data_IF_603302688246
#
_entry.id   IF_603302688246
#
_cell.length_a   1.000
_cell.length_b   1.000
_cell.length_c   1.000
_cell.angle_alpha   90.00
_cell.angle_beta   90.00
_cell.angle_gamma   90.00
#
_symmetry.space_group_name_H-M   'P 1'
#
loop_
_entity.id
_entity.type
_entity.pdbx_description
1 polymer ?
#
# COMPACT_ATOMS: atom_id res chain seq x y z
N UNK A 1 -36.02 -4.95 -77.52
CA UNK A 1 -34.93 -5.78 -77.71
C UNK A 1 -34.61 -6.22 -76.37
N UNK A 2 -34.04 -7.69 -76.48
CA UNK A 2 -33.38 -8.58 -75.34
C UNK A 2 -33.71 -8.51 -74.29
N UNK A 3 -33.85 -9.30 -73.37
CA UNK A 3 -33.51 -10.74 -72.97
C UNK A 3 -32.82 -10.50 -71.89
N UNK A 4 -33.26 -11.11 -70.82
CA UNK A 4 -32.76 -11.91 -69.74
C UNK A 4 -31.46 -12.49 -69.26
N UNK A 5 -31.03 -12.41 -68.22
CA UNK A 5 -30.95 -13.61 -67.10
C UNK A 5 -30.76 -13.02 -65.40
N UNK A 6 -31.31 -13.76 -64.69
CA UNK A 6 -31.26 -14.98 -64.31
C UNK A 6 -29.96 -14.85 -62.88
N UNK A 7 -29.94 -15.16 -61.25
CA UNK A 7 -30.97 -16.15 -60.81
C UNK A 7 -30.70 -15.52 -59.18
N UNK A 8 -32.26 -16.17 -58.89
CA UNK A 8 -32.00 -16.73 -57.28
C UNK A 8 -31.29 -16.59 -55.84
N UNK A 9 -31.74 -16.32 -55.08
CA UNK A 9 -31.32 -16.66 -53.87
C UNK A 9 -32.90 -16.84 -52.55
N UNK A 10 -32.80 -17.99 -52.02
CA UNK A 10 -34.01 -18.17 -50.83
C UNK A 10 -33.05 -17.86 -49.77
N UNK A 11 -34.33 -16.95 -48.59
CA UNK A 11 -34.38 -17.03 -47.42
C UNK A 11 -35.67 -16.89 -46.81
N UNK A 12 -35.82 -17.91 -45.82
CA UNK A 12 -36.56 -18.26 -44.56
C UNK A 12 -37.80 -17.58 -43.92
N UNK A 13 -38.64 -17.69 -43.15
CA UNK A 13 -39.46 -16.97 -42.83
C UNK A 13 -39.53 -16.63 -41.05
N UNK A 14 -40.67 -15.48 -41.02
CA UNK A 14 -40.49 -15.08 -39.43
C UNK A 14 -40.88 -16.00 -38.34
N UNK A 15 -40.07 -15.88 -37.54
CA UNK A 15 -40.69 -16.05 -35.70
C UNK A 15 -40.63 -15.11 -35.26
N UNK A 16 -41.97 -14.96 -34.50
CA UNK A 16 -42.06 -13.92 -33.40
C UNK A 16 -41.69 -14.76 -32.16
N UNK A 17 -40.71 -13.81 -31.31
CA UNK A 17 -40.79 -14.90 -30.02
C UNK A 17 -41.92 -14.07 -29.09
N UNK A 18 -42.29 -14.87 -28.55
CA UNK A 18 -43.03 -15.10 -27.43
C UNK A 18 -42.71 -14.74 -26.18
N UNK A 19 -43.11 -13.44 -25.51
CA UNK A 19 -43.33 -13.50 -24.54
C UNK A 19 -43.15 -14.32 -23.27
N UNK A 20 -42.58 -15.77 -22.75
CA UNK A 20 -43.02 -16.42 -21.76
C UNK A 20 -42.69 -16.09 -20.29
N UNK A 21 -43.84 -15.61 -19.82
CA UNK A 21 -43.52 -15.02 -18.31
C UNK A 21 -43.56 -16.59 -17.44
N UNK A 22 -41.96 -16.17 -17.43
CA UNK A 22 -41.16 -17.06 -15.98
C UNK A 22 -42.05 -17.24 -14.90
N UNK A 23 -42.72 -18.04 -13.88
CA UNK A 23 -43.00 -18.92 -12.95
C UNK A 23 -41.62 -18.87 -11.86
N UNK A 24 -41.22 -18.70 -10.65
CA UNK A 24 -39.95 -18.74 -10.39
C UNK A 24 -39.98 -20.62 -9.75
N UNK A 25 -38.61 -20.49 -9.55
CA UNK A 25 -38.51 -22.39 -9.31
C UNK A 25 -38.25 -22.25 -7.76
N UNK A 26 -39.01 -23.50 -7.46
CA UNK A 26 -38.73 -24.25 -5.88
C UNK A 26 -37.32 -23.66 -5.09
N UNK A 27 -37.64 -23.55 -3.78
CA UNK A 27 -36.03 -23.50 -3.06
C UNK A 27 -35.80 -24.82 -2.59
N UNK A 28 -34.45 -25.02 -2.95
CA UNK A 28 -33.70 -26.01 -2.36
C UNK A 28 -33.65 -27.56 -2.75
N UNK A 29 -32.46 -27.62 -3.73
CA UNK A 29 -31.07 -28.59 -3.45
C UNK A 29 -29.84 -27.91 -3.81
N UNK A 30 -28.82 -28.52 -3.31
CA UNK A 30 -27.72 -28.47 -3.52
C UNK A 30 -26.82 -28.68 -4.93
N UNK A 31 -26.96 -28.14 -5.88
CA UNK A 31 -26.62 -27.86 -7.14
C UNK A 31 -25.48 -29.00 -7.67
N UNK A 32 -25.76 -30.15 -7.97
CA UNK A 32 -24.62 -31.03 -8.77
C UNK A 32 -23.39 -31.04 -9.37
N UNK A 33 -23.41 -29.96 -10.43
CA UNK A 33 -22.03 -29.20 -11.10
C UNK A 33 -22.38 -28.08 -11.54
N UNK A 34 -21.99 -27.04 -10.37
CA UNK A 34 -21.91 -25.44 -11.07
C UNK A 34 -21.77 -25.37 -12.18
N UNK A 35 -20.27 -26.13 -12.70
CA UNK A 35 -19.42 -25.80 -13.75
C UNK A 35 -19.95 -26.17 -15.05
N UNK A 36 -21.02 -27.00 -14.90
CA UNK A 36 -22.39 -27.67 -16.42
C UNK A 36 -23.23 -26.63 -16.37
N UNK A 37 -23.85 -26.20 -15.28
CA UNK A 37 -24.36 -25.08 -15.44
C UNK A 37 -23.91 -23.64 -15.95
N UNK A 38 -22.96 -23.37 -15.52
CA UNK A 38 -22.11 -22.05 -16.04
C UNK A 38 -21.87 -22.65 -17.66
N UNK A 39 -21.54 -23.25 -17.76
CA UNK A 39 -20.59 -23.67 -19.33
C UNK A 39 -22.42 -24.07 -20.32
N UNK A 40 -23.64 -24.53 -19.52
CA UNK A 40 -24.81 -24.27 -20.53
C UNK A 40 -25.43 -22.73 -20.70
N UNK A 41 -25.22 -22.09 -19.57
CA UNK A 41 -25.41 -20.93 -20.06
C UNK A 41 -24.95 -19.52 -20.61
N UNK A 42 -23.38 -20.09 -20.57
CA UNK A 42 -22.45 -19.46 -21.47
C UNK A 42 -22.71 -20.21 -22.74
N UNK A 43 -23.15 -21.33 -23.30
CA UNK A 43 -23.40 -21.22 -24.74
C UNK A 43 -24.79 -21.37 -24.91
N UNK A 44 -25.95 -20.67 -24.03
CA UNK A 44 -27.07 -20.38 -24.36
C UNK A 44 -26.74 -18.71 -25.17
N UNK A 45 -26.58 -18.19 -24.38
CA UNK A 45 -26.18 -16.44 -23.87
C UNK A 45 -25.46 -15.87 -24.62
N UNK A 46 -24.76 -16.65 -25.99
CA UNK A 46 -23.36 -16.33 -26.85
C UNK A 46 -22.63 -15.87 -26.46
N UNK A 47 -22.01 -15.10 -25.07
CA UNK A 47 -21.40 -14.97 -24.45
C UNK A 47 -19.99 -15.47 -24.87
N UNK A 48 -18.74 -14.97 -25.03
CA UNK A 48 -17.50 -15.45 -24.40
C UNK A 48 -17.75 -15.72 -23.14
N UNK A 49 -17.11 -16.99 -22.91
CA UNK A 49 -16.78 -17.38 -21.40
C UNK A 49 -16.14 -15.90 -20.49
N UNK A 50 -17.19 -15.37 -19.95
CA UNK A 50 -17.11 -14.07 -18.86
C UNK A 50 -16.61 -14.98 -18.20
N UNK A 51 -14.75 -14.85 -17.70
CA UNK A 51 -14.64 -15.37 -16.55
C UNK A 51 -15.66 -14.66 -15.12
N UNK A 52 -15.93 -15.69 -14.60
CA UNK A 52 -16.70 -15.82 -13.25
C UNK A 52 -16.14 -15.06 -12.01
N UNK A 53 -16.40 -14.06 -11.63
CA UNK A 53 -16.03 -14.02 -10.24
C UNK A 53 -15.93 -14.38 -9.44
N UNK A 54 -15.15 -15.14 -8.75
CA UNK A 54 -14.66 -15.80 -7.73
C UNK A 54 -15.70 -16.14 -6.66
N UNK A 55 -16.12 -15.18 -6.23
CA UNK A 55 -17.15 -15.82 -5.62
C UNK A 55 -18.38 -16.31 -6.34
N UNK A 56 -18.54 -16.53 -7.26
CA UNK A 56 -19.95 -16.86 -7.92
C UNK A 56 -19.89 -18.41 -7.93
N UNK A 57 -19.43 -19.50 -7.38
CA UNK A 57 -19.18 -20.41 -7.15
C UNK A 57 -19.20 -20.95 -5.77
N UNK A 58 -19.46 -20.00 -4.84
CA UNK A 58 -19.36 -20.33 -3.50
C UNK A 58 -21.14 -19.19 -2.94
N UNK A 59 -21.20 -18.28 -3.92
CA UNK A 59 -22.04 -17.40 -3.38
C UNK A 59 -23.11 -17.03 -4.40
N UNK A 60 -23.18 -17.70 -5.79
CA UNK A 60 -24.50 -17.22 -5.99
C UNK A 60 -25.30 -18.16 -6.82
N UNK A 61 -26.73 -17.66 -6.91
CA UNK A 61 -27.62 -18.98 -7.20
C UNK A 61 -28.12 -18.86 -8.66
N UNK A 62 -28.47 -20.15 -9.65
CA UNK A 62 -28.90 -19.98 -10.92
C UNK A 62 -29.47 -19.03 -11.38
N UNK A 63 -29.90 -18.15 -10.50
CA UNK A 63 -31.28 -16.84 -11.33
C UNK A 63 -29.97 -15.59 -11.29
N UNK A 64 -29.03 -16.27 -10.69
CA UNK A 64 -27.80 -14.80 -10.33
C UNK A 64 -26.54 -14.94 -11.55
N UNK A 65 -26.32 -16.47 -11.89
CA UNK A 65 -25.31 -17.02 -12.83
C UNK A 65 -26.61 -16.61 -14.08
N UNK A 66 -27.44 -16.78 -14.42
CA UNK A 66 -28.13 -16.15 -15.53
C UNK A 66 -28.06 -14.78 -15.96
N UNK A 67 -28.67 -14.46 -15.08
CA UNK A 67 -28.35 -12.76 -14.76
C UNK A 67 -27.35 -12.24 -15.26
N UNK A 68 -26.22 -12.55 -14.94
CA UNK A 68 -24.60 -12.53 -15.09
C UNK A 68 -24.68 -12.57 -17.25
N UNK A 69 -24.98 -14.06 -17.13
CA UNK A 69 -24.94 -14.34 -18.86
C UNK A 69 -25.67 -13.28 -19.55
N UNK A 70 -26.92 -12.92 -19.25
CA UNK A 70 -27.83 -12.69 -20.02
C UNK A 70 -27.39 -11.14 -20.05
N UNK A 71 -26.77 -10.63 -18.89
CA UNK A 71 -26.22 -8.86 -18.98
C UNK A 71 -24.57 -9.02 -20.00
N UNK A 72 -24.50 -10.14 -20.47
CA UNK A 72 -23.03 -9.78 -20.96
C UNK A 72 -22.07 -10.23 -20.09
N UNK A 73 -22.09 -10.32 -18.86
CA UNK A 73 -21.09 -10.46 -17.73
C UNK A 73 -20.97 -8.79 -17.08
N UNK A 74 -21.91 -7.50 -16.99
CA UNK A 74 -21.60 -6.57 -17.02
C UNK A 74 -22.60 -6.29 -15.45
N UNK A 75 -23.19 -7.19 -14.95
CA UNK A 75 -23.97 -6.75 -14.07
C UNK A 75 -23.69 -8.45 -13.35
N UNK A 76 -23.07 -8.29 -12.10
CA UNK A 76 -22.80 -8.89 -10.58
C UNK A 76 -23.72 -8.61 -9.33
N UNK A 77 -23.90 -9.98 -9.24
CA UNK A 77 -24.98 -9.57 -8.07
C UNK A 77 -24.09 -8.82 -6.79
N UNK A 78 -25.25 -8.44 -5.69
CA UNK A 78 -23.75 -7.89 -4.85
C UNK A 78 -23.69 -9.14 -4.20
N UNK A 79 -22.73 -8.90 -3.11
CA UNK A 79 -22.27 -10.27 -2.02
C UNK A 79 -23.10 -10.36 -1.22
N UNK A 80 -23.56 -11.76 -0.97
CA UNK A 80 -24.35 -12.52 -0.13
C UNK A 80 -24.33 -11.41 1.52
N UNK A 81 -24.94 -11.10 2.14
CA UNK A 81 -25.03 -10.40 3.49
C UNK A 81 -25.21 -11.23 4.05
N UNK A 82 -25.83 -12.52 4.28
CA UNK A 82 -25.68 -13.58 5.03
C UNK A 82 -24.29 -14.46 5.07
N UNK A 83 -23.62 -14.79 3.72
CA UNK A 83 -22.48 -15.57 3.98
C UNK A 83 -21.25 -14.89 4.78
N UNK A 84 -21.48 -13.52 4.22
CA UNK A 84 -20.09 -12.25 4.96
C UNK A 84 -20.28 -12.52 6.42
N UNK A 85 -21.43 -12.44 7.07
CA UNK A 85 -21.82 -12.44 8.34
C UNK A 85 -21.53 -13.44 8.97
N UNK A 86 -21.62 -15.39 8.19
CA UNK A 86 -21.11 -16.37 8.53
C UNK A 86 -19.06 -16.26 8.56
N UNK A 87 -19.18 -15.74 7.69
CA UNK A 87 -17.19 -15.07 7.46
C UNK A 87 -16.77 -15.07 8.24
N UNK A 88 -17.30 -13.63 9.37
CA UNK A 88 -17.30 -13.01 10.48
C UNK A 88 -17.65 -13.63 11.39
N UNK A 89 -18.18 -14.41 11.61
CA UNK A 89 -18.79 -15.13 12.71
C UNK A 89 -17.65 -16.61 12.61
N UNK A 90 -16.81 -16.18 12.46
CA UNK A 90 -16.31 -18.11 11.74
C UNK A 90 -15.13 -17.35 12.23
N UNK A 91 -14.71 -15.83 11.38
CA UNK A 91 -13.51 -15.45 11.76
C UNK A 91 -13.34 -15.00 13.51
N UNK A 92 -14.21 -14.48 14.24
CA UNK A 92 -14.65 -14.08 15.41
C UNK A 92 -14.69 -15.39 16.38
N UNK A 93 -14.85 -16.54 16.05
CA UNK A 93 -15.07 -17.88 17.01
C UNK A 93 -13.86 -18.07 16.84
N UNK A 94 -12.95 -18.58 15.75
CA UNK A 94 -11.35 -18.97 15.38
C UNK A 94 -10.41 -17.55 15.53
N UNK A 95 -10.11 -17.55 16.71
CA UNK A 95 -8.62 -16.61 17.04
C UNK A 95 -7.75 -17.41 16.79
N UNK A 96 -7.14 -17.17 15.67
CA UNK A 96 -6.37 -17.99 15.19
C UNK A 96 -4.85 -18.03 15.25
N UNK A 97 -4.56 -16.73 16.37
CA UNK A 97 -3.32 -16.30 16.97
C UNK A 97 -2.59 -16.90 18.09
N UNK A 98 -1.26 -17.01 17.80
CA UNK A 98 -0.79 -17.82 18.87
C UNK A 98 -0.87 -17.01 20.37
N UNK A 99 -0.56 -17.54 21.26
CA UNK A 99 -0.52 -16.80 22.51
C UNK A 99 0.55 -15.49 22.35
N UNK A 100 1.71 -16.05 21.80
CA UNK A 100 2.57 -14.85 21.68
C UNK A 100 1.95 -13.78 20.76
N UNK A 101 1.85 -14.27 20.01
CA UNK A 101 0.81 -12.64 19.58
C UNK A 101 -0.23 -11.85 19.92
N UNK A 102 -1.06 -12.72 20.82
CA UNK A 102 -1.91 -12.32 21.36
C UNK A 102 -1.14 -11.06 22.55
N UNK A 103 -0.40 -11.68 23.49
CA UNK A 103 0.52 -10.71 24.41
C UNK A 103 0.93 -9.81 23.61
N UNK A 104 1.90 -10.20 22.48
CA UNK A 104 2.26 -8.92 21.52
C UNK A 104 1.37 -7.92 20.94
N UNK A 105 0.31 -8.24 20.78
CA UNK A 105 -1.12 -7.05 20.18
C UNK A 105 -1.36 -6.59 21.39
N UNK A 106 -1.52 -7.01 22.53
CA UNK A 106 -1.82 -6.26 24.27
C UNK A 106 -0.74 -5.70 24.34
N UNK A 107 0.60 -6.14 23.76
CA UNK A 107 1.39 -5.03 24.12
C UNK A 107 1.99 -3.75 23.64
N UNK A 108 1.11 -3.87 21.76
CA UNK A 108 1.16 -2.67 21.25
C UNK A 108 0.11 -1.80 21.51
N UNK A 109 -0.81 -2.47 21.99
CA UNK A 109 -2.13 -1.26 22.61
C UNK A 109 -1.86 -0.65 23.67
N UNK A 110 -1.14 -1.54 24.72
CA UNK A 110 -0.56 -0.77 25.94
C UNK A 110 0.26 0.52 25.48
N UNK A 111 1.01 -0.22 24.77
CA UNK A 111 1.64 1.02 24.69
C UNK A 111 1.66 2.44 23.55
N UNK A 112 0.74 2.10 23.09
CA UNK A 112 -0.36 2.95 22.52
C UNK A 112 -1.58 4.01 23.08
N UNK A 113 -1.66 2.95 24.43
CA UNK A 113 -2.19 3.96 25.21
C UNK A 113 -1.21 4.51 26.71
N UNK A 114 -0.10 4.09 26.76
CA UNK A 114 1.39 4.49 27.53
C UNK A 114 1.17 6.03 27.03
N UNK A 115 1.90 5.95 25.35
CA UNK A 115 2.04 7.14 24.28
C UNK A 115 0.94 8.31 24.45
N UNK A 116 -0.31 7.92 25.31
CA UNK A 116 -1.42 8.98 25.32
C UNK A 116 -1.40 9.48 26.84
N UNK A 117 -0.69 9.01 27.62
CA UNK A 117 -0.61 9.26 29.01
C UNK A 117 0.59 9.79 29.39
N UNK A 118 1.74 9.38 29.32
CA UNK A 118 2.90 10.23 29.37
C UNK A 118 3.14 10.70 27.98
N UNK A 119 3.99 12.04 27.79
CA UNK A 119 4.12 13.03 26.58
C UNK A 119 5.93 12.24 26.35
N UNK A 120 6.01 11.35 25.42
CA UNK A 120 7.55 11.17 24.89
C UNK A 120 8.47 12.15 24.57
N UNK A 121 7.81 13.34 23.90
CA UNK A 121 8.70 14.65 23.59
C UNK A 121 9.26 15.35 25.24
N UNK A 122 8.92 14.81 26.15
CA UNK A 122 9.73 15.06 27.28
C UNK A 122 11.12 14.43 27.26
N UNK A 123 11.34 13.65 27.39
CA UNK A 123 12.41 12.38 26.92
C UNK A 123 13.12 12.81 25.65
N UNK A 124 12.66 14.11 25.33
CA UNK A 124 13.51 14.60 23.70
C UNK A 124 14.55 15.65 24.36
N UNK A 125 15.52 15.58 23.73
CA UNK A 125 16.47 16.49 24.57
C UNK A 125 16.35 17.72 23.69
N UNK A 126 16.53 18.88 23.72
CA UNK A 126 16.85 20.11 22.80
C UNK A 126 17.73 20.11 22.12
N UNK A 127 18.66 19.72 21.93
CA UNK A 127 19.58 19.50 20.48
C UNK A 127 18.51 18.28 19.80
N UNK A 128 18.15 17.52 20.27
CA UNK A 128 17.77 16.88 19.29
C UNK A 128 16.12 17.29 18.42
N UNK A 129 15.66 18.00 19.25
CA UNK A 129 14.51 19.18 18.77
C UNK A 129 15.08 20.39 17.82
N UNK A 130 16.11 20.67 17.72
CA UNK A 130 16.88 21.49 17.20
C UNK A 130 17.19 20.97 15.69
N UNK A 131 17.95 19.39 15.84
CA UNK A 131 18.26 18.40 14.61
C UNK A 131 16.98 18.39 13.58
N UNK A 132 15.59 17.96 14.47
CA UNK A 132 14.61 17.43 14.04
C UNK A 132 14.18 19.01 13.49
N UNK A 133 14.17 20.05 14.24
CA UNK A 133 13.90 21.13 13.56
C UNK A 133 13.93 21.62 12.37
N UNK A 134 15.60 21.70 12.31
CA UNK A 134 16.31 21.53 10.50
C UNK A 134 15.61 21.12 9.25
N UNK A 135 15.51 19.78 10.19
CA UNK A 135 14.71 18.54 8.55
C UNK A 135 13.31 19.27 8.65
N UNK A 136 12.21 19.28 9.92
CA UNK A 136 11.44 20.00 9.41
C UNK A 136 10.77 20.99 8.41
N UNK A 137 11.50 21.73 9.08
CA UNK A 137 11.28 23.02 8.48
C UNK A 137 11.63 22.90 6.68
N UNK A 138 12.69 22.30 6.66
CA UNK A 138 13.24 22.03 4.73
C UNK A 138 12.11 21.14 4.51
N UNK A 139 11.49 20.23 4.99
CA UNK A 139 10.53 18.98 4.70
C UNK A 139 9.62 19.93 4.17
N UNK A 140 8.76 20.71 5.08
CA UNK A 140 7.64 21.54 5.16
C UNK A 140 7.43 22.43 4.05
N UNK A 141 8.67 23.17 3.63
CA UNK A 141 8.35 24.28 3.10
C UNK A 141 8.63 24.14 1.32
N UNK A 142 8.82 22.42 1.34
CA UNK A 142 8.75 21.54 -0.38
C UNK A 142 6.74 21.89 -0.71
N UNK A 143 6.20 21.34 0.32
CA UNK A 143 4.97 20.81 0.62
C UNK A 143 5.01 18.98 -0.29
N UNK A 144 3.80 18.76 -1.00
CA UNK A 144 3.89 17.43 -1.88
C UNK A 144 3.89 17.94 -3.19
N UNK A 145 4.88 17.89 -3.92
CA UNK A 145 4.80 18.06 -5.87
C UNK A 145 3.96 17.50 -6.08
N UNK A 146 3.85 17.76 -7.05
CA UNK A 146 3.00 17.31 -8.75
C UNK A 146 3.64 16.26 -8.79
N UNK A 147 3.39 14.88 -9.33
CA UNK A 147 3.59 13.90 -9.71
C UNK A 147 2.82 13.08 -11.33
N UNK A 148 3.71 13.46 -12.22
CA UNK A 148 3.16 12.88 -13.79
C UNK A 148 2.63 11.79 -13.40
N UNK A 149 3.30 10.53 -13.05
CA UNK A 149 3.04 9.29 -12.86
C UNK A 149 2.03 9.26 -10.92
N UNK A 150 1.76 10.13 -10.70
CA UNK A 150 0.60 10.02 -9.53
C UNK A 150 -0.25 8.85 -9.76
N UNK A 151 -0.40 8.12 -8.40
CA UNK A 151 -1.73 7.16 -8.66
C UNK A 151 -2.68 7.96 -7.62
N UNK A 152 -2.42 8.86 -6.98
CA UNK A 152 -3.61 9.09 -6.10
C UNK A 152 -4.63 10.20 -6.26
N UNK A 153 -5.53 10.10 -6.89
CA UNK A 153 -6.66 11.08 -7.46
C UNK A 153 -6.48 11.86 -7.31
N UNK A 154 -6.80 13.57 -7.76
CA UNK A 154 -6.80 14.38 -6.76
C UNK A 154 -8.51 15.00 -6.49
N UNK A 155 -9.07 14.18 -6.43
CA UNK A 155 -10.43 14.22 -5.98
C UNK A 155 -10.48 12.82 -5.05
N UNK A 156 -9.80 11.76 -4.68
CA UNK A 156 -9.85 10.62 -3.69
C UNK A 156 -10.16 11.72 -2.10
N UNK A 157 -11.42 11.34 -1.77
CA UNK A 157 -11.85 12.14 -0.68
C UNK A 157 -10.97 12.21 0.69
N UNK A 158 -10.08 10.86 1.45
CA UNK A 158 -9.28 10.76 1.92
C UNK A 158 -8.17 11.87 1.95
N UNK A 159 -7.32 11.59 0.85
CA UNK A 159 -6.05 12.56 -0.01
C UNK A 159 -6.80 14.41 0.91
N UNK A 160 -7.87 14.46 0.13
CA UNK A 160 -8.50 15.94 0.07
C UNK A 160 -8.82 16.24 1.69
N UNK A 161 -9.59 15.51 2.17
CA UNK A 161 -9.33 15.43 3.87
C UNK A 161 -7.97 16.02 4.64
N UNK A 162 -6.77 15.14 3.82
CA UNK A 162 -5.76 15.38 4.47
C UNK A 162 -5.36 16.99 4.78
N UNK A 163 -5.60 17.71 2.95
CA UNK A 163 -5.39 19.04 3.23
C UNK A 163 -6.00 19.89 3.35
N UNK A 164 -7.49 19.77 3.86
CA UNK A 164 -8.57 20.78 4.69
C UNK A 164 -8.00 21.03 5.50
N UNK A 165 -6.87 19.97 6.45
CA UNK A 165 -6.90 20.28 8.15
C UNK A 165 -5.79 20.93 8.29
N UNK A 166 -5.47 22.43 8.92
CA UNK A 166 -5.19 23.16 9.36
C UNK A 166 -3.62 22.50 10.16
N UNK A 167 -3.75 21.39 10.91
CA UNK A 167 -2.77 20.98 11.35
C UNK A 167 -1.99 19.55 10.67
N UNK A 168 -2.60 19.34 9.85
CA UNK A 168 -2.36 18.31 8.81
C UNK A 168 -1.30 19.07 7.95
N UNK A 169 0.15 19.14 7.50
CA UNK A 169 0.97 19.86 6.98
C UNK A 169 1.74 19.09 5.75
N UNK A 170 1.46 19.09 4.32
CA UNK A 170 2.15 18.15 3.46
C UNK A 170 3.41 18.67 3.52
N UNK A 171 4.44 17.12 3.43
CA UNK A 171 5.77 17.29 3.53
C UNK A 171 6.27 16.57 2.37
N UNK A 172 7.62 17.00 2.26
CA UNK A 172 8.61 15.86 1.14
C UNK A 172 10.24 15.67 1.63
N UNK A 173 10.08 14.16 1.38
CA UNK A 173 11.50 13.45 2.12
C UNK A 173 12.75 14.40 2.27
N UNK A 174 13.36 14.04 2.68
CA UNK A 174 14.45 15.15 2.75
C UNK A 174 15.72 14.54 3.30
N UNK A 175 16.85 14.31 3.36
CA UNK A 175 17.86 13.53 3.80
C UNK A 175 18.96 15.10 4.56
N UNK A 176 18.98 14.88 5.77
CA UNK A 176 20.09 15.64 6.72
C UNK A 176 21.54 15.29 6.69
N UNK A 177 22.17 16.22 6.10
CA UNK A 177 23.74 16.20 5.91
C UNK A 177 24.10 17.61 6.91
N UNK A 178 25.77 17.06 7.44
CA UNK A 178 26.58 17.37 8.32
C UNK A 178 27.73 18.31 7.13
N UNK A 179 27.43 19.69 7.14
CA UNK A 179 28.08 20.51 6.38
C UNK A 179 29.64 20.23 6.57
N UNK A 180 30.57 19.72 7.37
CA UNK A 180 31.80 19.37 7.80
C UNK A 180 32.66 18.57 7.02
N UNK A 181 32.26 17.92 6.01
CA UNK A 181 32.10 16.83 4.86
C UNK A 181 32.35 17.03 3.58
N UNK A 182 32.10 18.52 3.46
CA UNK A 182 32.23 18.87 1.57
C UNK A 182 33.59 19.97 1.89
N UNK A 183 34.47 19.56 0.90
CA UNK A 183 35.78 21.12 0.81
C UNK A 183 35.17 21.87 -0.32
N UNK A 184 34.21 21.77 -0.61
CA UNK A 184 33.62 22.88 -2.06
C UNK A 184 32.29 23.65 -1.72
N UNK A 185 32.01 23.61 -0.48
CA UNK A 185 30.79 25.27 -0.47
C UNK A 185 31.47 25.82 -0.51
N UNK A 186 32.29 27.09 -0.89
CA UNK A 186 32.77 28.44 -0.91
C UNK A 186 31.52 28.85 -0.23
N UNK A 187 31.60 29.42 1.02
CA UNK A 187 31.15 30.67 0.96
C UNK A 187 30.84 30.96 2.77
N UNK A 188 31.29 29.51 3.63
CA UNK A 188 30.87 29.74 5.15
C UNK A 188 32.34 30.43 5.50
N UNK A 189 32.31 32.06 5.78
CA UNK A 189 32.55 32.30 7.13
C UNK A 189 32.62 31.86 8.64
N UNK A 190 33.46 31.33 9.20
CA UNK A 190 33.44 30.62 10.44
C UNK A 190 33.02 28.80 10.42
N UNK A 191 33.92 28.49 10.85
CA UNK A 191 33.92 26.80 10.73
C UNK A 191 32.99 26.36 11.84
N UNK A 192 31.57 26.90 11.91
CA UNK A 192 30.56 26.19 12.06
C UNK A 192 30.27 24.91 11.32
N UNK A 193 30.55 23.68 11.84
CA UNK A 193 29.56 22.52 11.31
C UNK A 193 27.85 22.98 11.42
N UNK A 194 27.30 23.26 10.27
CA UNK A 194 26.01 23.60 10.00
C UNK A 194 25.36 21.90 9.65
N UNK A 195 24.27 21.88 9.80
CA UNK A 195 23.27 20.83 9.08
C UNK A 195 22.69 21.54 8.13
N UNK A 196 22.63 20.58 7.45
CA UNK A 196 21.61 20.83 5.92
C UNK A 196 20.87 20.23 5.72
N UNK A 197 19.49 20.48 5.41
CA UNK A 197 18.56 19.25 5.08
C UNK A 197 18.36 19.34 3.64
N UNK A 198 19.03 18.65 2.52
CA UNK A 198 19.02 18.44 1.03
C UNK A 198 17.56 17.32 0.73
N UNK A 199 16.89 18.51 0.31
CA UNK A 199 15.65 17.27 -0.85
C UNK A 199 16.23 15.99 -1.77
N UNK A 200 15.15 15.27 -1.17
CA UNK A 200 15.62 13.50 -1.97
C UNK A 200 14.51 13.58 -3.48
N UNK A 201 14.80 13.95 -4.24
CA UNK A 201 14.19 13.83 -5.30
C UNK A 201 13.36 12.25 -5.67
N UNK A 202 13.95 11.55 -5.45
CA UNK A 202 13.91 10.13 -5.92
C UNK A 202 14.39 9.36 -4.97
N UNK A 203 13.64 7.91 -4.51
CA UNK A 203 13.85 7.21 -3.56
C UNK A 203 12.91 5.59 -3.88
N UNK A 204 13.41 4.89 -3.08
CA UNK A 204 12.80 2.79 -3.64
C UNK A 204 11.50 3.68 -3.16
N UNK A 205 10.68 3.56 -2.43
CA UNK A 205 9.11 4.85 -1.92
C UNK A 205 8.44 5.70 -2.23
N UNK A 206 9.40 6.56 -2.83
CA UNK A 206 9.03 8.03 -2.61
C UNK A 206 9.41 8.54 -4.48
N UNK A 207 9.00 9.82 -4.55
CA UNK A 207 8.98 10.12 -5.64
C UNK A 207 8.39 10.09 -6.93
N UNK A 208 8.58 10.47 -7.95
CA UNK A 208 7.89 9.81 -9.45
C UNK A 208 8.17 8.54 -9.82
N UNK A 209 9.88 9.01 -9.76
CA UNK A 209 9.91 6.90 -10.06
C UNK A 209 9.90 5.77 -9.33
N UNK A 210 9.02 6.21 -7.75
CA UNK A 210 8.66 4.84 -7.14
C UNK A 210 7.12 5.04 -7.82
N UNK A 211 6.53 5.62 -8.15
CA UNK A 211 5.11 5.28 -8.91
C UNK A 211 5.38 4.85 -10.19
N UNK A 212 6.32 5.67 -11.57
CA UNK A 212 6.42 5.11 -12.28
C UNK A 212 7.21 3.15 -12.70
N UNK A 213 7.98 3.48 -11.04
CA UNK A 213 9.05 2.12 -11.54
C UNK A 213 8.00 0.78 -10.71
N UNK A 214 7.42 1.34 -10.01
CA UNK A 214 7.13 0.41 -8.95
C UNK A 214 6.08 -0.04 -8.34
N UNK A 215 4.97 1.27 -9.20
CA UNK A 215 3.84 1.50 -8.63
C UNK A 215 3.08 2.00 -7.86
N UNK A 216 4.14 2.34 -6.66
CA UNK A 216 3.96 2.88 -5.26
C UNK A 216 3.63 4.30 -5.55
N UNK A 217 2.64 4.63 -5.31
CA UNK A 217 2.08 6.72 -5.02
C UNK A 217 2.10 6.77 -2.92
N UNK A 218 3.34 7.58 -2.27
CA UNK A 218 3.33 7.47 -1.48
C UNK A 218 3.92 9.08 -0.54
N UNK A 219 2.69 9.84 -0.46
CA UNK A 219 2.38 11.12 0.21
C UNK A 219 2.08 11.32 1.64
N UNK A 220 3.43 12.12 1.98
CA UNK A 220 3.30 12.55 3.29
C UNK A 220 2.49 13.90 4.23
N UNK A 221 2.57 13.75 5.25
CA UNK A 221 1.71 14.77 5.82
C UNK A 221 2.23 14.92 7.72
N UNK A 222 2.59 15.62 8.06
CA UNK A 222 2.42 15.84 9.46
C UNK A 222 1.77 16.47 9.74
N UNK A 223 1.03 15.78 11.32
CA UNK A 223 -0.13 15.90 11.81
C UNK A 223 0.81 16.72 13.04
N UNK A 224 0.46 18.44 13.10
CA UNK A 224 1.38 19.09 14.59
C UNK A 224 0.67 18.46 15.62
N UNK A 225 -0.65 18.48 15.44
CA UNK A 225 -1.12 18.23 16.52
C UNK A 225 -1.06 17.20 17.68
N UNK A 226 -0.63 16.00 16.66
CA UNK A 226 -0.56 14.94 17.66
C UNK A 226 0.80 14.25 17.10
N UNK A 227 1.88 14.85 16.31
CA UNK A 227 3.52 14.81 16.13
C UNK A 227 3.17 13.53 15.58
N UNK A 228 2.35 13.05 15.00
CA UNK A 228 2.29 11.82 13.95
C UNK A 228 2.84 12.16 12.45
N UNK A 229 3.09 11.15 11.93
CA UNK A 229 3.01 10.99 10.43
C UNK A 229 2.13 10.82 10.03
N UNK A 230 1.40 10.96 9.38
CA UNK A 230 -0.31 10.44 8.54
C UNK A 230 0.63 10.52 6.54
N UNK A 231 0.22 9.72 5.98
CA UNK A 231 0.10 9.28 4.54
C UNK A 231 -0.93 8.64 4.27
N UNK A 232 -1.21 9.33 2.65
CA UNK A 232 -2.15 8.88 1.56
C UNK A 232 -0.92 7.85 0.90
N UNK A 233 -1.40 6.50 0.28
CA UNK A 233 -0.56 5.53 -0.24
C UNK A 233 -1.74 4.57 -1.21
N UNK A 234 -1.15 4.95 -2.28
CA UNK A 234 -1.86 4.16 -3.56
C UNK A 234 -0.76 3.08 -4.49
N UNK A 235 -1.46 1.90 -4.81
CA UNK A 235 -0.52 1.06 -5.83
C UNK A 235 -1.30 0.94 -6.87
N UNK A 236 -0.13 0.69 -8.13
CA UNK A 236 -0.53 0.14 -9.54
C UNK A 236 -0.60 -0.98 -9.92
N UNK A 237 -0.42 -2.05 -10.93
CA UNK A 237 -0.83 -3.28 -11.13
C UNK A 237 0.62 -3.54 -11.12
N UNK A 238 1.82 -2.93 -11.50
CA UNK A 238 3.14 -3.07 -11.09
C UNK A 238 3.68 -3.55 -9.58
N UNK A 239 3.08 -3.02 -8.35
CA UNK A 239 2.98 -3.40 -6.97
C UNK A 239 2.62 -5.23 -6.74
N UNK A 240 2.09 -5.42 -7.52
CA UNK A 240 1.47 -6.61 -7.45
C UNK A 240 2.63 -8.14 -7.25
N UNK A 241 2.20 -8.74 -6.61
CA UNK A 241 3.82 -9.75 -6.20
C UNK A 241 2.88 -11.40 -6.83
N UNK A 242 3.59 -11.83 -7.41
CA UNK A 242 4.40 -12.32 -8.49
C UNK A 242 3.56 -12.21 -10.13
N UNK A 243 4.00 -11.89 -10.72
CA UNK A 243 4.64 -12.44 -12.69
C UNK A 243 4.93 -13.03 -12.66
N UNK A 244 3.47 -14.28 -13.28
CA UNK A 244 3.86 -14.93 -14.78
C UNK A 244 3.49 -13.79 -15.92
N UNK A 245 4.65 -13.70 -16.62
CA UNK A 245 4.16 -13.10 -18.09
C UNK A 245 3.94 -14.35 -18.46
N UNK A 246 2.82 -14.09 -19.05
CA UNK A 246 2.76 -14.95 -20.56
C UNK A 246 1.23 -14.54 -21.23
N UNK A 247 1.58 -13.44 -22.36
CA UNK A 247 0.41 -12.62 -23.53
C UNK A 247 0.06 -14.51 -24.18
N UNK A 248 -0.13 -15.05 -23.55
CA UNK A 248 -0.94 -16.03 -24.28
C UNK A 248 -2.46 -16.04 -23.97
N UNK A 249 -3.16 -16.31 -24.85
CA UNK A 249 -4.64 -16.12 -23.98
C UNK A 249 -5.17 -18.29 -23.15
N UNK A 250 -3.94 -18.57 -23.47
CA UNK A 250 -4.26 -20.30 -22.94
C UNK A 250 -3.53 -20.43 -21.96
N UNK A 251 -3.14 -19.64 -21.17
CA UNK A 251 -2.41 -19.53 -19.98
C UNK A 251 -3.36 -19.58 -18.93
N UNK A 252 -3.26 -21.47 -18.44
CA UNK A 252 -4.12 -20.88 -17.38
C UNK A 252 -3.42 -21.04 -15.94
N UNK A 253 -2.93 -19.88 -15.99
CA UNK A 253 -1.97 -19.74 -14.74
C UNK A 253 -2.64 -18.51 -13.53
N UNK A 254 -2.25 -18.63 -12.65
CA UNK A 254 -3.10 -17.55 -11.53
C UNK A 254 -2.53 -16.32 -11.45
N UNK A 255 -3.23 -15.09 -12.08
CA UNK A 255 -2.79 -13.70 -11.74
C UNK A 255 -2.67 -13.32 -10.31
N UNK A 256 -1.82 -12.92 -9.69
CA UNK A 256 -2.03 -12.55 -8.11
C UNK A 256 -2.94 -11.39 -8.76
N UNK A 257 -3.93 -10.61 -7.96
CA UNK A 257 -4.18 -9.35 -7.53
C UNK A 257 -4.01 -8.46 -7.08
N UNK A 258 -2.71 -9.14 -5.58
CA UNK A 258 -2.43 -8.78 -4.58
C UNK A 258 -1.62 -7.86 -4.08
N UNK A 259 -1.41 -6.78 -3.68
CA UNK A 259 -0.22 -5.85 -3.60
C UNK A 259 1.10 -6.91 -2.56
N UNK A 260 2.51 -6.80 -3.56
CA UNK A 260 3.42 -7.80 -2.50
C UNK A 260 3.51 -6.97 -1.37
N UNK A 261 3.49 -7.54 -0.25
CA UNK A 261 3.84 -7.79 1.13
C UNK A 261 4.99 -6.72 1.43
N UNK A 262 6.05 -7.26 0.91
CA UNK A 262 7.13 -6.23 1.09
C UNK A 262 7.28 -4.83 0.52
N UNK A 263 6.26 -4.46 -0.44
CA UNK A 263 5.98 -3.29 -0.72
C UNK A 263 5.25 -2.48 0.44
N UNK A 264 4.37 -3.07 0.66
CA UNK A 264 3.54 -2.79 1.92
C UNK A 264 4.65 -2.62 3.42
N UNK A 265 5.59 -3.67 3.32
CA UNK A 265 6.66 -3.13 4.64
C UNK A 265 7.40 -1.73 4.17
N UNK A 266 7.85 -1.73 3.04
CA UNK A 266 9.04 -0.87 2.61
C UNK A 266 8.37 0.76 3.17
N UNK A 267 6.41 0.26 2.82
CA UNK A 267 5.47 2.31 3.25
C UNK A 267 5.90 2.12 4.53
N UNK A 268 5.80 1.36 5.39
CA UNK A 268 5.57 0.99 6.87
C UNK A 268 7.53 1.13 7.27
N UNK A 269 8.57 1.03 6.91
CA UNK A 269 9.24 1.46 7.50
C UNK A 269 9.90 3.11 7.02
N UNK A 270 9.61 3.43 6.11
CA UNK A 270 9.71 4.83 5.50
C UNK A 270 8.58 6.01 6.56
N UNK A 271 7.46 5.46 6.65
CA UNK A 271 7.08 5.93 7.82
C UNK A 271 7.06 5.94 8.77
N UNK A 272 7.74 5.15 9.41
CA UNK A 272 8.60 5.37 10.69
C UNK A 272 9.89 6.39 11.03
N UNK A 273 10.56 5.63 9.75
CA UNK A 273 11.75 6.97 9.18
C UNK A 273 10.89 8.35 9.82
N UNK A 274 10.25 8.33 8.61
CA UNK A 274 9.63 10.16 8.48
C UNK A 274 9.31 10.28 9.71
N UNK A 275 8.24 9.99 11.07
CA UNK A 275 7.52 10.40 12.42
C UNK A 275 9.71 10.58 13.07
N UNK A 276 10.01 9.91 12.83
CA UNK A 276 11.48 9.69 13.69
C UNK A 276 12.58 10.68 13.28
N UNK A 277 12.80 11.58 11.61
CA UNK A 277 13.44 12.67 11.00
C UNK A 277 12.49 13.62 11.25
N UNK A 278 11.24 14.25 11.44
CA UNK A 278 10.57 15.05 11.32
C UNK A 278 10.27 15.65 12.94
N UNK A 279 10.19 14.59 14.13
CA UNK A 279 10.11 15.16 15.56
C UNK A 279 11.19 14.83 16.55
N UNK A 280 12.36 13.86 15.87
CA UNK A 280 13.49 13.48 16.96
C UNK A 280 15.02 13.56 16.40
N UNK A 281 14.93 12.51 15.46
CA UNK A 281 16.18 12.36 14.95
C UNK A 281 16.36 12.07 13.61
N UNK A 282 17.19 13.16 12.97
CA UNK A 282 17.39 13.02 11.14
C UNK A 282 17.93 11.56 10.63
N UNK A 283 19.13 11.84 11.72
CA UNK A 283 20.36 10.96 11.93
C UNK A 283 19.98 9.59 12.21
N UNK A 284 18.92 9.13 11.77
CA UNK A 284 18.35 7.11 12.19
C UNK A 284 18.81 6.10 11.56
N UNK A 285 18.65 4.80 11.92
CA UNK A 285 18.15 3.41 11.22
C UNK A 285 17.16 2.76 11.96
N UNK A 286 16.65 2.04 11.29
CA UNK A 286 15.59 1.47 11.78
C UNK A 286 16.73 -0.22 12.18
N UNK A 287 16.49 -0.39 13.53
CA UNK A 287 17.51 -1.51 13.90
C UNK A 287 16.87 -2.88 14.06
N UNK A 288 15.16 -2.62 14.26
CA UNK A 288 14.28 -3.85 13.93
C UNK A 288 12.53 -3.57 13.88
N UNK A 289 12.04 -4.14 13.05
CA UNK A 289 10.68 -4.02 12.62
C UNK A 289 9.98 -5.22 12.78
N UNK A 290 9.05 -5.39 13.24
CA UNK A 290 8.14 -6.54 13.50
C UNK A 290 6.71 -6.09 12.56
N UNK A 291 6.55 -6.51 11.82
CA UNK A 291 5.37 -6.69 10.56
C UNK A 291 3.92 -7.55 11.32
N UNK A 292 2.89 -7.31 11.02
CA UNK A 292 1.74 -7.98 10.74
C UNK A 292 1.03 -7.48 10.06
N UNK A 293 0.37 -8.27 9.18
CA UNK A 293 -0.40 -8.34 7.67
C UNK A 293 -1.54 -9.36 8.28
N UNK A 294 -2.78 -8.22 8.07
CA UNK A 294 -4.40 -8.41 8.73
C UNK A 294 -4.85 -8.66 7.78
N UNK A 295 -5.12 -7.85 6.92
CA UNK A 295 -5.92 -7.86 5.27
C UNK A 295 -5.04 -7.74 4.24
N UNK A 296 -5.44 -8.57 3.00
CA UNK A 296 -4.75 -8.30 1.66
C UNK A 296 -4.91 -6.66 1.16
N UNK A 297 -4.21 -6.17 0.30
CA UNK A 297 -4.39 -4.88 0.17
C UNK A 297 -4.64 -4.88 -1.82
N UNK A 298 -4.93 -4.22 -2.46
CA UNK A 298 -5.37 -4.07 -4.26
C UNK A 298 -4.58 -2.66 -4.46
N UNK A 299 -3.92 -3.21 -6.10
CA UNK A 299 -4.02 -2.06 -6.38
C UNK A 299 -5.53 -1.18 -7.15
N UNK A 300 -5.02 0.49 -6.97
CA UNK A 300 -6.14 1.09 -7.73
C UNK A 300 -7.05 1.52 -6.52
N UNK A 301 -6.51 0.96 -4.87
CA UNK A 301 -7.13 1.76 -3.73
C UNK A 301 -6.32 2.64 -3.17
N UNK A 302 -7.15 3.55 -2.68
CA UNK A 302 -6.28 4.68 -1.86
C UNK A 302 -6.60 4.18 -0.33
N UNK A 303 -5.25 4.02 0.51
CA UNK A 303 -5.27 3.57 1.56
C UNK A 303 -4.64 4.61 2.31
N UNK A 304 -4.83 4.75 3.53
CA UNK A 304 -4.31 5.72 4.55
C UNK A 304 -3.25 5.16 5.72
N UNK A 305 -2.10 5.44 5.74
CA UNK A 305 -0.85 5.42 6.63
C UNK A 305 -1.08 6.25 7.41
N UNK A 306 0.22 5.59 8.71
CA UNK A 306 -0.03 6.75 10.04
C UNK A 306 1.39 5.51 10.58
N UNK A 307 2.31 7.06 11.02
CA UNK A 307 2.98 6.39 12.17
C UNK A 307 3.16 7.19 13.54
N UNK A 308 3.34 6.33 14.44
CA UNK A 308 3.44 7.47 15.75
C UNK A 308 4.71 6.92 16.65
N UNK A 309 5.35 7.72 17.39
CA UNK A 309 6.04 7.78 18.31
C UNK A 309 5.20 7.01 19.22
N UNK A 310 6.28 5.93 20.14
CA UNK A 310 5.63 5.59 21.25
C UNK A 310 6.21 5.78 22.33
N UNK A 311 7.61 5.04 22.54
CA UNK A 311 8.26 5.43 23.83
C UNK A 311 9.88 5.88 22.91
N UNK A 312 10.43 6.79 23.59
CA UNK A 312 11.78 7.46 23.88
C UNK A 312 12.56 6.53 25.19
N UNK A 313 13.55 5.32 24.18
CA UNK A 313 14.46 5.40 25.45
C UNK A 313 15.89 4.92 24.79
N UNK A 314 16.43 6.44 24.70
CA UNK A 314 18.00 6.05 24.00
C UNK A 314 18.73 5.29 24.39
N UNK A 315 19.52 4.64 23.16
CA UNK A 315 20.01 5.24 21.61
C UNK A 315 18.42 5.02 20.69
N UNK A 316 17.44 4.34 21.49
CA UNK A 316 16.36 3.41 20.88
C UNK A 316 15.63 4.06 21.18
N UNK A 317 14.47 4.12 19.41
CA UNK A 317 12.94 4.73 19.83
C UNK A 317 12.00 4.03 19.46
N UNK A 318 10.93 3.40 19.97
CA UNK A 318 10.00 2.26 19.52
C UNK A 318 8.59 3.58 18.65
N UNK A 319 8.55 2.81 17.59
CA UNK A 319 7.55 3.65 16.87
C UNK A 319 6.68 2.28 16.82
N UNK A 320 5.33 3.14 16.51
CA UNK A 320 4.15 2.13 15.54
C UNK A 320 3.67 2.81 14.38
N UNK A 321 3.49 1.73 13.22
CA UNK A 321 2.82 2.36 11.68
C UNK A 321 1.99 1.32 11.76
N UNK A 322 0.92 2.02 11.22
CA UNK A 322 -0.05 1.05 10.14
C UNK A 322 -0.35 1.31 8.66
N UNK A 323 -1.35 0.53 8.09
CA UNK A 323 -1.99 1.27 7.08
C UNK A 323 -3.29 0.83 7.25
N UNK A 324 -4.34 1.32 7.05
CA UNK A 324 -5.87 1.35 6.94
C UNK A 324 -6.50 1.43 5.29
N UNK A 325 -7.91 0.56 5.27
CA UNK A 325 -8.60 1.17 4.54
C UNK A 325 -9.30 2.28 4.77
N UNK A 326 -9.60 2.73 3.60
CA UNK A 326 -10.87 4.07 3.63
C UNK A 326 -12.28 3.97 4.82
N UNK A 327 -12.41 2.57 5.51
CA UNK A 327 -13.42 2.03 6.58
C UNK A 327 -12.29 1.78 8.14
N UNK A 328 -10.90 2.29 7.98
CA UNK A 328 -10.52 2.53 9.18
C UNK A 328 -10.30 1.02 9.28
N UNK A 329 -9.98 0.05 8.88
CA UNK A 329 -9.51 -1.14 8.84
C UNK A 329 -8.39 -1.55 8.75
N UNK A 330 -7.39 -2.03 9.57
CA UNK A 330 -5.95 -2.21 10.00
C UNK A 330 -5.47 -3.53 8.76
N UNK A 331 -5.11 -3.01 7.84
CA UNK A 331 -4.44 -3.82 6.66
C UNK A 331 -3.02 -4.46 6.40
N UNK A 332 -2.32 -3.78 7.28
CA UNK A 332 -0.97 -4.44 8.20
C UNK A 332 -0.28 -3.12 9.26
N UNK A 333 0.29 -3.58 9.92
CA UNK A 333 0.73 -3.22 11.74
C UNK A 333 2.30 -3.19 11.66
N UNK A 334 2.48 -2.23 12.11
CA UNK A 334 4.64 -2.45 12.80
C UNK A 334 4.52 -1.80 14.00
N UNK A 335 5.61 -2.54 14.40
CA UNK A 335 6.17 -1.76 15.53
C UNK A 335 7.82 -2.12 15.18
N UNK A 336 8.34 -0.36 15.02
CA UNK A 336 9.79 -0.82 14.59
C UNK A 336 10.36 -0.30 16.03
N UNK A 337 12.17 -0.49 16.06
CA UNK A 337 12.60 0.11 16.86
C UNK A 337 13.98 0.75 15.84
N UNK A 338 13.90 2.23 16.11
CA UNK A 338 14.76 3.29 15.52
C UNK A 338 15.82 3.61 16.39
N UNK A 339 17.53 3.15 15.94
CA UNK A 339 18.52 3.45 16.59
C UNK A 339 18.94 5.48 16.43
N UNK A 340 19.00 6.27 17.09
CA UNK A 340 19.79 7.23 16.56
C UNK A 340 21.49 7.16 16.16
N UNK A 341 21.77 7.41 15.58
CA UNK A 341 23.30 7.39 15.61
C UNK A 341 24.41 7.51 16.12
N UNK A 342 23.93 8.91 16.28
CA UNK A 342 24.55 10.15 16.97
C UNK A 342 24.69 9.12 18.53
N UNK A 343 23.88 8.55 18.88
CA UNK A 343 23.98 7.88 20.22
C UNK A 343 24.47 6.67 20.53
N UNK A 344 24.67 5.69 19.47
CA UNK A 344 25.29 4.06 18.95
C UNK A 344 26.61 4.32 19.28
N UNK A 345 26.97 3.70 20.71
CA UNK A 345 28.76 3.71 20.72
C UNK A 345 29.61 3.65 19.45
N UNK A 346 30.61 4.06 19.07
CA UNK A 346 31.27 4.28 18.23
C UNK A 346 31.69 2.90 17.62
N UNK A 347 31.84 1.63 17.46
CA UNK A 347 32.72 0.81 16.66
C UNK A 347 33.81 2.12 15.88
N UNK A 348 34.93 1.68 15.98
CA UNK A 348 35.83 2.66 15.66
C UNK A 348 35.45 1.69 13.63
N UNK A 349 35.00 1.92 13.06
CA UNK A 349 35.25 2.15 11.75
C UNK A 349 36.56 2.32 11.48
N UNK A 350 37.39 1.13 11.03
CA UNK A 350 38.75 1.13 10.71
C UNK A 350 38.59 2.41 9.65
N UNK A 351 39.98 3.61 10.57
CA UNK A 351 39.81 5.03 9.83
C UNK A 351 40.50 4.45 8.50
N UNK A 352 39.54 4.97 7.53
CA UNK A 352 39.53 5.21 6.14
C UNK A 352 41.04 6.47 5.95
N UNK A 353 41.89 6.01 6.86
CA UNK A 353 43.03 7.25 7.59
C UNK A 353 44.04 6.70 7.48
N UNK A 354 44.87 6.25 5.92
CA UNK A 354 46.38 5.53 6.02
C UNK A 354 46.38 4.72 4.63
N UNK A 355 46.63 5.06 3.83
CA UNK A 355 47.66 4.73 2.91
C UNK A 355 48.04 3.08 2.88
N UNK A 356 46.87 2.18 2.80
CA UNK A 356 46.48 1.12 1.73
C UNK A 356 45.55 1.25 0.66
N UNK A 357 45.95 0.91 -0.59
CA UNK A 357 45.15 0.62 -2.15
C UNK A 357 45.21 -0.64 -1.89
N UNK A 358 43.73 -0.86 -1.76
CA UNK A 358 43.63 -2.07 -1.86
C UNK A 358 42.90 -2.31 -3.16
N UNK A 359 44.29 -2.72 -4.15
CA UNK A 359 43.94 -3.42 -5.61
C UNK A 359 42.70 -4.62 -5.70
N UNK A 360 41.78 -4.17 -5.63
CA UNK A 360 41.22 -5.32 -6.01
C UNK A 360 41.17 -6.00 -7.19
N UNK A 361 42.10 -6.75 -7.45
CA UNK A 361 42.13 -7.84 -8.58
C UNK A 361 40.99 -7.92 -9.23
N UNK A 362 40.70 -7.66 -10.69
CA UNK A 362 39.38 -7.87 -11.62
C UNK A 362 39.14 -9.35 -11.34
N UNK A 363 39.91 -10.80 -10.59
CA UNK A 363 39.46 -11.66 -11.00
C UNK A 363 38.38 -12.19 -9.73
N UNK A 364 37.70 -11.30 -8.70
CA UNK A 364 37.19 -11.90 -8.14
C UNK A 364 35.71 -11.03 -7.90
N UNK A 365 34.98 -10.49 -8.89
CA UNK A 365 33.74 -9.88 -9.52
C UNK A 365 33.44 -11.15 -10.79
N UNK A 366 33.08 -12.64 -10.77
CA UNK A 366 32.27 -13.20 -11.54
C UNK A 366 30.98 -13.76 -10.22
#
# INVERSE_FOLDING_TARGET
>A
LAVACGAKTASSPSRQTSLHTMRPPPRGEPFTDFDELAEELAAQFNGDATALPDEAKSEWSEAELQMFFASGGQITPPPNPKLRAAARELEAKHDLRSPAQIEADAALELAREAAQKAPWWEKVTELDRQKAGVYRDAALARGIPDRPHGLIPADDPHFRQLHKAKHILPFEKHILFWESSQPHIKGGADGESRSVALHADEGYTHGDSACAGRGLDLRYFWDSSTLKVVAAVAYSQKAVGGWSAVEDETSTRWRSTLVHGGLLEAVLDELTAEVMKINIAPDMVTSEMTVRFKKPSSPGVVYKAEAAIVDVSPPLVTVSGRILTQGDEEVITCTAKCAMLDRLPSRPIGGFGGDERLELSPAECL
#
